data_IF_543943002598
#
_entry.id   IF_543943002598
#
_cell.length_a   1.000
_cell.length_b   1.000
_cell.length_c   1.000
_cell.angle_alpha   90.00
_cell.angle_beta   90.00
_cell.angle_gamma   90.00
#
_symmetry.space_group_name_H-M   'P 1'
#
loop_
_entity.id
_entity.type
_entity.pdbx_description
1 polymer ?
#
# COMPACT_ATOMS: atom_id res chain seq x y z
N UNK A 1 8.71 5.62 12.45
CA UNK A 1 8.72 5.35 11.07
C UNK A 1 9.57 4.08 10.73
N UNK A 2 10.88 3.80 11.32
CA UNK A 2 11.51 2.64 10.71
C UNK A 2 10.75 1.30 11.37
N UNK A 3 9.68 0.96 12.38
CA UNK A 3 8.62 0.12 13.22
C UNK A 3 7.96 -0.13 12.20
N UNK A 4 7.11 0.45 11.54
CA UNK A 4 6.20 0.88 10.55
C UNK A 4 6.40 0.44 8.96
N UNK A 5 7.53 0.41 8.45
CA UNK A 5 7.94 0.03 7.51
C UNK A 5 8.42 -1.56 7.72
N UNK A 6 8.79 -2.00 8.91
CA UNK A 6 9.71 -3.43 9.21
C UNK A 6 8.05 -4.10 9.44
N UNK A 7 6.95 -3.44 9.56
CA UNK A 7 5.76 -4.23 10.30
C UNK A 7 4.94 -4.55 9.01
N UNK A 8 5.15 -3.51 7.91
CA UNK A 8 4.84 -3.49 6.81
C UNK A 8 5.32 -4.19 5.17
N UNK A 9 6.41 -4.54 5.78
CA UNK A 9 7.49 -5.55 5.00
C UNK A 9 7.15 -6.96 5.26
N UNK A 10 7.01 -7.40 6.56
CA UNK A 10 6.57 -8.80 7.31
C UNK A 10 5.52 -8.89 6.90
N UNK A 11 4.19 -8.13 6.60
CA UNK A 11 2.81 -8.50 6.33
C UNK A 11 2.71 -9.07 5.00
N UNK A 12 3.80 -8.38 4.06
CA UNK A 12 4.05 -8.39 2.62
C UNK A 12 4.61 -9.45 2.86
N UNK A 13 5.29 -9.74 3.34
CA UNK A 13 6.65 -11.40 3.43
C UNK A 13 5.16 -12.91 3.39
N UNK A 14 4.32 -12.61 4.50
CA UNK A 14 3.05 -13.36 5.05
C UNK A 14 2.28 -13.48 4.13
N UNK A 15 1.76 -12.68 3.23
CA UNK A 15 1.19 -12.27 2.24
C UNK A 15 1.59 -13.24 1.04
N UNK A 16 2.91 -12.58 0.91
CA UNK A 16 3.44 -13.99 -0.25
C UNK A 16 3.40 -14.80 -0.39
N UNK A 17 4.09 -15.73 0.59
CA UNK A 17 3.74 -16.87 1.02
C UNK A 17 2.78 -17.45 0.83
N UNK A 18 1.43 -16.55 1.60
CA UNK A 18 0.23 -17.38 1.33
C UNK A 18 -0.09 -17.73 0.16
N UNK A 19 0.31 -16.48 -0.70
CA UNK A 19 -0.17 -16.80 -2.27
C UNK A 19 0.53 -17.64 -2.90
N UNK A 20 1.92 -17.71 -2.25
CA UNK A 20 2.87 -19.31 -3.37
C UNK A 20 1.44 -20.51 -2.58
N UNK A 21 1.33 -20.71 -1.29
CA UNK A 21 0.87 -21.95 -0.71
C UNK A 21 -0.86 -21.73 -1.63
N UNK A 22 -1.49 -21.15 -1.63
CA UNK A 22 -2.78 -21.24 -2.15
C UNK A 22 -3.04 -20.91 -3.95
N UNK A 23 -2.49 -20.24 -4.16
CA UNK A 23 -2.48 -20.14 -5.53
C UNK A 23 -3.55 -19.05 -5.65
N UNK A 24 -4.24 -18.30 -5.09
CA UNK A 24 -5.53 -17.11 -4.52
C UNK A 24 -5.02 -15.83 -5.32
N UNK A 25 -6.24 -15.59 -6.45
CA UNK A 25 -6.15 -14.39 -7.04
C UNK A 25 -6.24 -13.23 -6.13
N UNK A 26 -7.17 -13.47 -4.90
CA UNK A 26 -7.56 -12.69 -3.64
C UNK A 26 -6.32 -12.21 -3.16
N UNK A 27 -5.78 -13.07 -2.83
CA UNK A 27 -4.53 -12.87 -1.61
C UNK A 27 -3.50 -12.39 -2.56
N UNK A 28 -3.43 -12.36 -3.89
CA UNK A 28 -2.43 -11.55 -5.01
C UNK A 28 -2.80 -10.90 -5.38
N UNK A 29 -4.23 -9.94 -5.42
CA UNK A 29 -4.40 -8.73 -5.24
C UNK A 29 -3.99 -7.92 -4.07
N UNK A 30 -4.86 -8.45 -2.92
CA UNK A 30 -4.10 -8.08 -1.16
C UNK A 30 -2.50 -7.78 -0.80
N UNK A 31 -1.29 -8.42 -1.81
CA UNK A 31 -0.33 -8.31 -1.78
C UNK A 31 0.32 -7.62 -2.59
N UNK A 32 -0.47 -7.26 -3.57
CA UNK A 32 -0.56 -5.70 -4.65
C UNK A 32 -0.80 -4.45 -4.04
N UNK A 33 -1.52 -4.72 -3.32
CA UNK A 33 -2.58 -3.46 -2.52
C UNK A 33 -0.69 -3.21 -1.33
N UNK A 34 -0.35 -4.37 -0.75
CA UNK A 34 0.76 -4.01 0.47
C UNK A 34 2.01 -3.85 -0.11
N UNK A 35 2.18 -3.91 -1.00
CA UNK A 35 3.31 -3.36 -2.04
C UNK A 35 3.23 -1.73 -2.60
N UNK A 36 2.32 -1.86 -2.99
CA UNK A 36 2.04 -0.03 -3.06
C UNK A 36 1.81 0.78 -1.75
N UNK A 37 1.21 0.48 -0.65
CA UNK A 37 1.57 0.94 0.52
C UNK A 37 3.01 0.92 1.12
N UNK A 38 4.23 0.33 0.94
CA UNK A 38 5.58 0.23 1.57
C UNK A 38 5.93 0.97 0.76
N UNK A 39 5.77 1.17 -1.17
CA UNK A 39 6.42 2.14 -1.78
C UNK A 39 5.73 3.50 -1.17
N UNK A 40 4.50 3.83 -1.20
CA UNK A 40 3.93 5.19 -0.54
C UNK A 40 4.69 5.55 0.59
N UNK A 41 4.64 4.59 1.68
CA UNK A 41 5.43 4.97 3.22
C UNK A 41 6.77 4.87 3.19
N UNK A 42 7.21 4.50 1.92
CA UNK A 42 9.05 4.71 2.06
C UNK A 42 9.02 6.14 1.30
N UNK A 43 8.36 6.63 0.38
CA UNK A 43 8.38 7.70 -0.25
C UNK A 43 8.32 8.84 0.83
N UNK A 44 7.25 8.77 1.21
CA UNK A 44 7.15 9.51 2.60
C UNK A 44 7.97 9.63 3.65
N UNK A 45 8.69 8.64 4.14
CA UNK A 45 9.75 8.59 4.68
C UNK A 45 11.01 9.20 4.07
N UNK A 46 11.38 9.07 3.21
CA UNK A 46 12.52 9.36 2.42
C UNK A 46 12.07 10.88 2.19
N UNK A 47 10.78 11.62 1.93
CA UNK A 47 10.67 12.91 2.00
C UNK A 47 10.72 13.64 3.28
N UNK A 48 10.43 12.89 4.12
CA UNK A 48 10.66 13.68 5.85
C UNK A 48 11.97 13.42 6.03
N UNK A 49 12.94 12.42 5.72
CA UNK A 49 13.94 13.01 5.75
C UNK A 49 14.97 13.95 5.02
N UNK A 50 14.55 13.92 3.57
CA UNK A 50 15.19 14.91 2.93
C UNK A 50 14.74 16.66 3.52
N UNK A 51 13.31 16.42 4.19
CA UNK A 51 13.07 17.64 4.52
C UNK A 51 13.89 18.21 5.52
N UNK A 52 14.10 17.67 6.84
CA UNK A 52 15.31 17.88 8.01
C UNK A 52 16.96 18.38 7.35
N UNK A 53 16.87 17.75 5.83
CA UNK A 53 18.50 18.31 5.49
C UNK A 53 18.60 20.15 5.50
N UNK A 54 19.70 20.44 6.72
CA UNK A 54 20.76 21.71 6.27
C UNK A 54 20.45 22.45 4.72
N UNK A 55 19.80 23.91 4.88
CA UNK A 55 19.58 24.87 3.66
C UNK A 55 20.77 24.72 2.92
N UNK A 56 20.59 24.28 1.33
CA UNK A 56 21.96 24.50 1.11
C UNK A 56 22.00 25.78 -0.08
N UNK A 57 23.21 25.93 -0.69
CA UNK A 57 22.93 26.94 -1.55
C UNK A 57 21.65 27.50 -2.82
N UNK A 58 21.07 26.16 -3.02
CA UNK A 58 20.23 26.03 -3.94
C UNK A 58 18.45 26.37 -3.50
N UNK A 59 18.58 25.86 -2.31
CA UNK A 59 17.35 25.75 -1.40
C UNK A 59 17.43 26.86 -0.26
N UNK A 60 17.80 28.07 -0.44
CA UNK A 60 18.54 29.10 0.83
C UNK A 60 16.88 28.88 2.38
N UNK A 61 15.74 28.90 1.78
CA UNK A 61 14.48 28.45 2.44
C UNK A 61 14.19 27.09 3.07
N UNK A 62 15.46 26.02 2.94
CA UNK A 62 15.05 24.74 3.49
C UNK A 62 14.83 23.84 2.23
N UNK A 63 14.92 22.45 2.86
CA UNK A 63 13.93 21.25 1.85
C UNK A 63 12.52 20.48 2.51
N UNK A 64 11.99 21.55 3.34
CA UNK A 64 10.65 21.56 3.90
C UNK A 64 9.43 21.50 2.93
N UNK A 65 9.68 21.82 1.97
CA UNK A 65 8.51 21.98 0.61
C UNK A 65 8.08 20.26 0.02
N UNK A 66 9.28 19.52 0.45
CA UNK A 66 9.28 17.97 -0.65
C UNK A 66 8.39 17.82 0.89
N UNK A 67 7.86 17.34 1.35
CA UNK A 67 6.71 16.95 1.91
C UNK A 67 5.32 16.83 1.84
N UNK A 68 5.37 18.21 0.80
CA UNK A 68 3.91 18.59 0.35
C UNK A 68 3.78 17.73 -0.94
N UNK A 69 5.00 17.51 -1.64
CA UNK A 69 4.92 16.72 -2.43
C UNK A 69 4.78 15.07 -2.65
N UNK A 70 5.47 14.64 -1.66
CA UNK A 70 5.06 13.63 -1.12
C UNK A 70 3.96 12.91 -0.33
N UNK A 71 3.05 13.92 0.09
CA UNK A 71 1.76 13.85 0.78
C UNK A 71 0.51 14.33 -0.39
N UNK A 72 1.11 14.66 -1.47
CA UNK A 72 0.10 14.89 -2.73
C UNK A 72 0.08 13.61 -3.21
N UNK A 73 1.66 12.98 -3.47
CA UNK A 73 1.62 11.77 -4.60
C UNK A 73 0.79 10.58 -3.87
N UNK A 74 1.38 10.39 -2.45
CA UNK A 74 0.90 9.45 -1.52
C UNK A 74 -0.54 9.11 -0.96
N UNK A 75 -1.11 10.55 -1.17
CA UNK A 75 -2.58 10.68 -1.26
C UNK A 75 -3.69 10.47 -2.80
N UNK A 76 -2.72 10.51 -3.91
CA UNK A 76 -2.94 10.55 -5.44
C UNK A 76 -3.44 8.77 -5.09
N UNK A 77 -1.91 7.86 -5.18
CA UNK A 77 -2.15 7.12 -4.74
C UNK A 77 -3.19 5.89 -3.79
N UNK A 78 -3.36 6.20 -2.90
CA UNK A 78 -4.49 5.96 -2.03
C UNK A 78 -6.02 6.12 -2.53
N UNK A 79 -6.14 7.56 -3.20
CA UNK A 79 -7.71 8.24 -3.61
C UNK A 79 -7.69 7.04 -4.97
N UNK A 80 -6.66 6.85 -5.59
CA UNK A 80 -6.66 5.92 -6.61
C UNK A 80 -6.82 4.53 -6.66
N UNK A 81 -6.49 3.75 -5.80
CA UNK A 81 -6.85 2.70 -4.91
C UNK A 81 -8.02 2.29 -4.51
N UNK A 82 -8.40 3.48 -3.64
CA UNK A 82 -10.25 3.43 -2.90
C UNK A 82 -11.19 3.94 -4.08
N UNK A 83 -10.79 4.77 -5.41
CA UNK A 83 -11.56 4.55 -6.45
C UNK A 83 -11.82 2.81 -7.37
N UNK A 84 -10.70 2.39 -7.30
CA UNK A 84 -10.63 1.21 -7.94
C UNK A 84 -11.53 -0.13 -7.01
N UNK A 85 -11.37 0.06 -5.70
CA UNK A 85 -12.61 -0.72 -4.96
C UNK A 85 -13.79 -0.55 -5.16
N UNK A 86 -14.31 1.02 -5.22
CA UNK A 86 -15.46 1.20 -5.49
C UNK A 86 -15.84 0.66 -6.47
N UNK A 87 -14.80 0.79 -7.65
CA UNK A 87 -15.35 0.51 -9.13
C UNK A 87 -15.83 -0.99 -9.00
N UNK A 88 -14.94 -2.08 -8.36
CA UNK A 88 -14.67 -3.69 -8.07
C UNK A 88 -15.62 -3.53 -7.66
N UNK A 89 -16.16 -2.79 -6.31
CA UNK A 89 -17.36 -3.53 -5.46
C UNK A 89 -18.67 -3.12 -6.11
N UNK A 90 -18.51 -2.04 -7.09
CA UNK A 90 -20.30 -1.85 -7.85
C UNK A 90 -19.91 -2.74 -8.92
N UNK A 91 -19.11 -2.98 -9.78
CA UNK A 91 -19.75 -4.02 -10.29
C UNK A 91 -19.70 -5.64 -10.19
N UNK A 92 -19.19 -6.24 -8.85
CA UNK A 92 -19.71 -7.16 -8.13
C UNK A 92 -21.20 -7.24 -7.59
N UNK A 93 -22.09 -6.00 -7.28
CA UNK A 93 -23.17 -5.61 -6.93
C UNK A 93 -23.82 -5.40 -8.15
N UNK A 94 -23.62 -5.49 -9.40
CA UNK A 94 -24.76 -5.13 -10.43
C UNK A 94 -24.76 -6.22 -11.00
N UNK A 95 -23.60 -7.11 -10.99
CA UNK A 95 -23.22 -8.78 -11.86
C UNK A 95 -22.84 -9.72 -11.54
N UNK A 96 -23.34 -10.38 -10.01
CA UNK A 96 -23.42 -10.55 -9.29
C UNK A 96 -21.40 -11.27 -8.42
N UNK A 97 -21.59 -11.87 -7.64
CA UNK A 97 -20.67 -12.07 -6.96
C UNK A 97 -19.84 -13.75 -7.47
N UNK A 98 -18.70 -13.62 -8.85
CA UNK A 98 -18.05 -14.65 -8.90
C UNK A 98 -17.35 -15.49 -7.74
N UNK A 99 -17.57 -16.23 -6.83
CA UNK A 99 -16.98 -16.14 -5.59
C UNK A 99 -15.86 -17.28 -6.23
N UNK A 100 -14.80 -17.04 -6.35
CA UNK A 100 -13.77 -18.04 -6.59
C UNK A 100 -12.69 -18.37 -5.39
N UNK A 101 -13.03 -19.32 -4.32
CA UNK A 101 -12.25 -20.01 -3.59
C UNK A 101 -12.47 -19.11 -2.62
N UNK A 102 -13.78 -18.91 -1.78
CA UNK A 102 -13.81 -18.37 -0.56
C UNK A 102 -13.03 -19.12 0.90
N UNK A 103 -12.82 -20.55 0.74
CA UNK A 103 -12.64 -21.47 1.81
C UNK A 103 -11.26 -20.69 2.43
N UNK A 104 -10.24 -21.05 1.62
CA UNK A 104 -8.54 -20.62 2.07
C UNK A 104 -8.08 -19.18 2.19
N UNK A 105 -8.17 -18.35 1.36
CA UNK A 105 -8.44 -16.93 1.40
C UNK A 105 -9.20 -16.47 2.22
N UNK A 106 -10.45 -16.38 2.46
CA UNK A 106 -10.80 -16.01 4.13
C UNK A 106 -10.41 -16.16 5.48
N UNK A 107 -9.65 -18.06 5.52
CA UNK A 107 -9.06 -18.36 6.66
C UNK A 107 -7.28 -17.33 6.43
N UNK A 108 -7.60 -17.25 5.61
CA UNK A 108 -5.84 -16.46 5.51
C UNK A 108 -5.80 -14.98 5.67
N UNK A 109 -6.66 -14.30 5.09
CA UNK A 109 -6.86 -12.89 5.51
C UNK A 109 -7.24 -12.85 7.09
N UNK A 110 -8.20 -13.81 7.65
CA UNK A 110 -8.51 -13.36 9.07
C UNK A 110 -6.99 -13.99 10.11
N UNK A 111 -6.03 -15.00 9.68
CA UNK A 111 -4.90 -14.99 10.37
C UNK A 111 -4.05 -13.91 10.08
N UNK A 112 -4.14 -13.16 9.27
CA UNK A 112 -2.99 -11.74 9.01
C UNK A 112 -3.56 -10.26 9.42
N UNK A 113 -5.01 -10.28 9.50
CA UNK A 113 -5.86 -9.08 9.70
C UNK A 113 -5.38 -9.13 11.19
#
# INVERSE_FOLDING_TARGET
MGVSLAVAALMLAGKLTAFFVTGSTAILSDAAESIVHIAASGIAAFSLWYSMQAPDKKHPYGHGKIVYFSAGFEGGLIGFAAFSIIYLAANALLFGVELKELGTGLLITAALA
#
